data_IF_284795117935
#
_entry.id   IF_284795117935
#
_cell.length_a   1.000
_cell.length_b   1.000
_cell.length_c   1.000
_cell.angle_alpha   90.00
_cell.angle_beta   90.00
_cell.angle_gamma   90.00
#
_symmetry.space_group_name_H-M   'P 1'
#
loop_
_entity.id
_entity.type
_entity.pdbx_description
1 polymer ?
#
# COMPACT_ATOMS: atom_id res chain seq x y z
N UNK A 1 -6.81 59.32 -11.72
CA UNK A 1 -7.70 58.31 -10.78
C UNK A 1 -6.97 56.58 -11.50
N UNK A 2 -6.46 55.85 -10.23
CA UNK A 2 -5.45 54.93 -10.32
C UNK A 2 -6.16 53.41 -10.46
N UNK A 3 -6.53 53.05 -12.03
CA UNK A 3 -6.67 51.71 -12.03
C UNK A 3 -5.93 50.35 -11.18
N UNK A 4 -6.20 49.94 -10.16
CA UNK A 4 -5.49 48.89 -10.10
C UNK A 4 -5.32 47.96 -10.78
N UNK A 5 -4.66 47.23 -11.26
CA UNK A 5 -4.63 45.84 -11.77
C UNK A 5 -4.38 44.99 -11.05
N UNK A 6 -5.45 44.00 -11.51
CA UNK A 6 -6.06 42.29 -10.73
C UNK A 6 -4.23 41.46 -11.00
N UNK A 7 -3.95 41.63 -9.97
CA UNK A 7 -2.60 40.33 -9.88
C UNK A 7 -3.36 38.97 -10.88
N UNK A 8 -2.94 38.64 -11.52
CA UNK A 8 -3.14 37.48 -12.52
C UNK A 8 -3.06 36.11 -11.11
N UNK A 9 -3.88 35.52 -10.91
CA UNK A 9 -3.38 34.28 -10.17
C UNK A 9 -2.75 33.04 -10.95
N UNK A 10 -1.84 32.70 -10.46
CA UNK A 10 -0.88 32.47 -10.72
C UNK A 10 -1.31 30.31 -11.07
N UNK A 11 -1.33 29.88 -12.06
CA UNK A 11 -1.77 28.45 -12.74
C UNK A 11 -1.74 27.41 -11.29
N UNK A 12 -2.11 26.89 -10.28
CA UNK A 12 -2.01 25.48 -9.89
C UNK A 12 -1.18 24.50 -10.52
N UNK A 13 0.10 24.46 -10.51
CA UNK A 13 0.90 23.25 -10.63
C UNK A 13 -0.46 22.13 -10.99
N UNK A 14 -0.57 21.13 -12.07
CA UNK A 14 -1.50 20.25 -11.63
C UNK A 14 -0.89 19.51 -11.22
N UNK A 15 -2.14 19.13 -9.96
CA UNK A 15 -2.04 19.01 -8.82
C UNK A 15 -1.68 17.42 -8.46
N UNK A 16 -0.69 16.90 -7.75
CA UNK A 16 -0.65 15.98 -7.29
C UNK A 16 -1.92 15.57 -6.27
N UNK A 17 -2.42 14.23 -6.42
CA UNK A 17 -3.41 14.08 -5.92
C UNK A 17 -3.16 13.85 -4.09
N UNK A 18 -3.91 14.16 -3.48
CA UNK A 18 -3.81 13.67 -1.89
C UNK A 18 -3.45 12.26 -1.94
N UNK A 19 -2.41 12.06 -0.66
CA UNK A 19 -1.96 10.81 -0.35
C UNK A 19 -3.46 9.45 -0.21
N UNK A 20 -4.12 10.35 0.62
CA UNK A 20 -5.50 9.10 0.90
C UNK A 20 -6.15 8.81 -0.47
N UNK A 21 -6.16 9.14 -1.29
CA UNK A 21 -6.51 9.45 -3.20
C UNK A 21 -5.62 8.08 -3.72
N UNK A 22 -4.47 8.40 -3.24
CA UNK A 22 -3.86 7.10 -4.10
C UNK A 22 -3.56 6.14 -3.40
N UNK A 23 -3.53 6.00 -1.74
CA UNK A 23 -3.62 4.77 -0.98
C UNK A 23 -4.99 4.05 -1.60
N UNK A 24 -5.95 5.10 -1.13
CA UNK A 24 -7.34 4.10 -1.57
C UNK A 24 -7.48 3.38 -3.45
N UNK A 25 -7.22 4.23 -4.08
CA UNK A 25 -6.63 3.28 -5.77
C UNK A 25 -5.96 2.32 -5.30
N UNK A 26 -4.70 1.96 -4.28
CA UNK A 26 -4.16 0.87 -4.26
C UNK A 26 -4.66 0.03 -3.67
N UNK A 27 -5.56 0.22 -2.82
CA UNK A 27 -6.41 -0.58 -1.85
C UNK A 27 -7.66 -1.23 -2.83
N UNK A 28 -8.15 -0.48 -3.57
CA UNK A 28 -8.79 -1.04 -5.26
C UNK A 28 -8.73 -2.06 -5.89
N UNK A 29 -7.31 -1.09 -6.03
CA UNK A 29 -6.05 -2.30 -7.23
C UNK A 29 -6.20 -3.90 -7.06
N UNK A 30 -5.85 -4.12 -4.91
CA UNK A 30 -5.14 -4.90 -4.27
C UNK A 30 -6.99 -5.88 -4.28
N UNK A 31 -8.14 -4.64 -4.03
CA UNK A 31 -9.12 -6.06 -3.80
C UNK A 31 -9.48 -6.18 -5.17
N UNK A 32 -9.07 -5.60 -6.25
CA UNK A 32 -9.31 -6.13 -7.71
C UNK A 32 -8.58 -7.27 -7.80
N UNK A 33 -7.44 -7.78 -7.18
CA UNK A 33 -7.01 -8.69 -7.53
C UNK A 33 -7.03 -9.92 -6.83
N UNK A 34 -6.90 -9.73 -5.27
CA UNK A 34 -8.12 -10.51 -4.43
C UNK A 34 -9.45 -11.57 -5.04
N UNK A 35 -10.19 -10.23 -6.02
CA UNK A 35 -11.25 -10.85 -6.48
C UNK A 35 -11.03 -11.50 -8.21
N UNK A 36 -9.87 -11.79 -8.69
CA UNK A 36 -9.63 -12.29 -10.09
C UNK A 36 -9.63 -14.11 -9.49
N UNK A 37 -9.97 -14.12 -10.98
CA UNK A 37 -10.02 -15.68 -11.15
C UNK A 37 -8.43 -16.75 -10.93
N UNK A 38 -7.23 -15.86 -11.00
CA UNK A 38 -6.01 -16.02 -10.82
C UNK A 38 -5.73 -17.50 -9.50
N UNK A 39 -5.16 -18.40 -9.96
CA UNK A 39 -4.49 -19.09 -8.45
C UNK A 39 -4.32 -18.32 -7.43
N UNK A 40 -4.75 -18.67 -6.48
CA UNK A 40 -4.26 -17.76 -4.79
C UNK A 40 -2.92 -17.32 -4.88
N UNK A 41 -1.92 -18.58 -5.23
CA UNK A 41 -0.29 -17.93 -5.17
C UNK A 41 0.21 -16.84 -6.07
N UNK A 42 -0.42 -16.96 -7.32
CA UNK A 42 -0.44 -15.87 -8.23
C UNK A 42 -0.96 -14.05 -7.86
N UNK A 43 -1.98 -14.49 -7.07
CA UNK A 43 -2.69 -13.10 -7.04
C UNK A 43 -1.88 -12.76 -5.82
N UNK A 44 -0.86 -13.37 -4.55
CA UNK A 44 -0.32 -13.25 -3.65
C UNK A 44 0.96 -12.21 -4.15
N UNK A 45 1.53 -12.95 -4.74
CA UNK A 45 2.61 -11.85 -5.83
C UNK A 45 2.35 -10.79 -6.43
N UNK A 46 1.22 -11.33 -7.16
CA UNK A 46 0.59 -9.64 -7.34
C UNK A 46 0.72 -8.84 -6.95
N UNK A 47 -0.74 -9.26 -5.38
CA UNK A 47 -0.68 -7.66 -4.34
C UNK A 47 0.29 -7.46 -3.89
N UNK A 48 1.58 -8.30 -3.33
CA UNK A 48 2.48 -7.84 -2.69
C UNK A 48 3.28 -7.72 -3.67
N UNK A 49 3.70 -7.57 -4.98
CA UNK A 49 4.77 -6.63 -5.64
C UNK A 49 3.56 -5.42 -6.37
N UNK A 50 2.45 -5.09 -5.92
CA UNK A 50 1.36 -3.68 -6.22
C UNK A 50 1.81 -2.99 -5.19
N UNK A 51 1.66 -3.41 -3.63
CA UNK A 51 1.99 -2.30 -2.40
C UNK A 51 3.31 -2.28 -1.71
N UNK A 52 4.07 -3.42 -2.24
CA UNK A 52 5.36 -2.94 -2.57
C UNK A 52 6.09 -1.84 -3.22
N UNK A 53 5.43 -1.70 -4.46
CA UNK A 53 5.81 -0.92 -5.74
C UNK A 53 5.31 0.66 -5.31
N UNK A 54 4.36 0.51 -5.06
CA UNK A 54 3.43 1.83 -3.57
C UNK A 54 4.37 2.62 -2.52
N UNK A 55 4.70 1.57 -1.99
CA UNK A 55 5.99 1.86 -0.72
C UNK A 55 7.20 1.96 -1.10
N UNK A 56 7.92 1.92 -2.26
CA UNK A 56 9.20 1.42 -2.60
C UNK A 56 9.25 2.77 -2.80
N UNK A 57 10.92 3.10 -3.12
CA UNK A 57 11.57 4.51 -2.99
C UNK A 57 11.06 5.10 -4.56
N UNK A 58 10.58 4.68 -5.21
CA UNK A 58 9.83 5.48 -6.57
C UNK A 58 8.85 5.74 -6.74
N UNK A 59 7.99 5.07 -5.45
CA UNK A 59 6.47 5.47 -4.99
C UNK A 59 6.06 6.59 -4.53
N UNK A 60 5.03 7.25 -5.23
CA UNK A 60 4.83 9.02 -4.63
C UNK A 60 4.04 8.61 -3.19
N UNK A 61 4.23 7.49 -2.75
CA UNK A 61 3.38 7.51 -1.37
C UNK A 61 4.51 7.87 -0.35
N UNK A 62 5.61 7.20 0.18
CA UNK A 62 6.72 7.44 0.85
C UNK A 62 6.87 8.94 0.74
N UNK A 63 6.95 9.92 -0.32
CA UNK A 63 7.21 11.56 -0.27
C UNK A 63 6.14 11.94 0.68
N UNK A 64 4.83 11.64 0.62
CA UNK A 64 3.80 12.21 1.09
C UNK A 64 3.19 11.44 2.55
N UNK A 65 3.28 10.37 2.89
CA UNK A 65 2.93 9.68 3.84
C UNK A 65 3.13 10.48 4.80
N UNK A 66 4.27 10.96 5.10
CA UNK A 66 4.76 11.49 6.58
C UNK A 66 4.30 12.74 6.83
N UNK A 67 3.69 13.87 5.87
CA UNK A 67 2.80 15.01 6.32
C UNK A 67 1.34 14.42 6.10
N UNK A 68 1.04 13.41 5.85
CA UNK A 68 -0.42 13.11 5.81
C UNK A 68 -0.54 12.34 7.03
N UNK A 69 0.46 11.62 8.19
CA UNK A 69 0.54 11.20 9.29
C UNK A 69 0.56 12.18 10.19
N UNK A 70 1.53 13.44 10.03
CA UNK A 70 1.59 14.10 10.62
C UNK A 70 -0.41 15.32 10.75
N UNK A 71 -1.03 15.29 9.69
CA UNK A 71 -1.99 15.95 9.80
C UNK A 71 -3.20 15.11 9.92
N UNK A 72 -3.04 13.99 10.26
CA UNK A 72 -3.98 13.02 11.00
C UNK A 72 -4.04 13.19 12.12
N UNK A 73 -3.24 13.53 13.20
CA UNK A 73 -3.20 13.80 14.40
C UNK A 73 -3.80 14.95 15.00
N UNK A 74 -4.15 15.68 14.27
CA UNK A 74 -5.32 16.90 14.08
C UNK A 74 -6.88 16.32 13.68
N UNK A 75 -6.74 15.73 12.54
CA UNK A 75 -7.60 15.45 11.32
C UNK A 75 -8.20 14.11 11.38
N UNK A 76 -9.56 14.12 12.46
CA UNK A 76 -9.61 12.91 12.89
C UNK A 76 -10.51 11.73 11.33
N UNK A 77 -11.02 12.45 10.69
CA UNK A 77 -11.66 12.23 9.53
C UNK A 77 -10.63 11.50 8.62
N UNK A 78 -9.46 12.44 8.32
CA UNK A 78 -8.31 11.97 7.79
C UNK A 78 -7.69 10.51 8.44
N UNK A 79 -7.66 10.67 9.78
CA UNK A 79 -6.78 9.17 10.45
C UNK A 79 -7.67 8.08 10.16
N UNK A 80 -9.33 7.94 10.65
CA UNK A 80 -10.28 7.29 10.27
C UNK A 80 -9.56 6.55 8.87
N UNK A 81 -9.81 8.05 7.25
CA UNK A 81 -9.86 7.48 6.37
C UNK A 81 -8.80 6.45 6.15
N UNK A 82 -7.58 7.06 6.48
CA UNK A 82 -6.39 6.21 6.58
C UNK A 82 -6.13 5.10 7.06
N UNK A 83 -6.49 4.80 8.44
CA UNK A 83 -6.70 3.91 9.08
C UNK A 83 -7.68 2.51 8.14
N UNK A 84 -9.13 3.35 8.09
CA UNK A 84 -9.97 2.41 7.35
C UNK A 84 -9.01 1.82 5.67
N UNK A 85 -8.63 2.56 4.93
CA UNK A 85 -7.97 2.46 3.19
C UNK A 85 -6.73 1.43 4.10
N UNK A 86 -6.09 1.02 5.06
CA UNK A 86 -4.98 -0.20 5.50
C UNK A 86 -5.55 -0.82 5.88
N UNK A 87 -6.71 -1.00 6.74
CA UNK A 87 -7.48 -2.41 6.72
C UNK A 87 -8.67 -2.92 5.57
N UNK A 88 -8.61 -2.20 4.59
CA UNK A 88 -8.67 -2.84 3.47
C UNK A 88 -8.03 -3.26 2.27
N UNK A 89 -6.52 -2.82 2.47
CA UNK A 89 -5.50 -3.83 1.78
C UNK A 89 -5.10 -4.90 3.21
N UNK A 90 -5.61 -5.12 4.10
CA UNK A 90 -5.08 -5.83 4.61
C UNK A 90 -6.17 -7.08 4.78
N UNK A 91 -7.65 -6.85 4.71
CA UNK A 91 -8.43 -7.58 4.74
C UNK A 91 -8.61 -8.01 2.63
N UNK A 92 -8.04 -7.27 1.64
CA UNK A 92 -7.81 -8.39 0.64
C UNK A 92 -6.65 -9.49 0.09
N UNK A 93 -5.81 -9.19 1.41
CA UNK A 93 -4.52 -9.90 1.45
C UNK A 93 -5.35 -10.89 2.04
N UNK A 94 -5.90 -10.98 3.02
CA UNK A 94 -6.60 -12.17 4.29
C UNK A 94 -7.46 -13.33 3.15
N UNK A 95 -8.24 -12.36 2.62
CA UNK A 95 -8.74 -13.52 1.37
C UNK A 95 -8.51 -14.19 0.48
N UNK A 96 -7.14 -13.42 -0.35
CA UNK A 96 -6.23 -13.98 -0.89
C UNK A 96 -5.78 -15.59 -0.28
N UNK A 97 -5.02 -14.74 1.06
CA UNK A 97 -4.68 -16.05 1.45
C UNK A 97 -5.42 -17.40 2.17
N UNK A 98 -6.48 -16.84 2.69
CA UNK A 98 -7.55 -17.74 3.15
C UNK A 98 -8.08 -18.80 1.63
N UNK A 99 -8.47 -17.92 0.40
CA UNK A 99 -8.65 -18.85 -0.41
C UNK A 99 -6.94 -20.13 -0.97
N UNK A 100 -6.16 -19.61 -0.67
CA UNK A 100 -4.82 -20.45 -1.01
C UNK A 100 -4.89 -21.60 -0.18
N UNK A 101 -5.36 -21.28 1.33
CA UNK A 101 -5.49 -22.72 2.48
C UNK A 101 -6.26 -23.17 1.98
N UNK A 102 -7.75 -23.06 1.45
CA UNK A 102 -8.62 -23.69 1.28
C UNK A 102 -8.05 -24.59 -0.10
N UNK A 103 -7.76 -24.71 -0.89
CA UNK A 103 -6.85 -25.25 -2.22
C UNK A 103 -5.91 -25.85 -1.44
N UNK A 104 -4.81 -25.81 -0.33
CA UNK A 104 -3.87 -26.38 0.12
C UNK A 104 -2.55 -26.08 -0.53
N UNK A 105 -2.51 -24.44 -1.27
CA UNK A 105 -1.54 -24.08 -2.14
C UNK A 105 -0.88 -22.74 -0.89
N UNK A 106 -0.94 -22.61 0.32
CA UNK A 106 -0.65 -21.76 1.24
C UNK A 106 -1.24 -22.16 2.57
N UNK A 107 0.19 -22.39 3.57
CA UNK A 107 -0.17 -22.56 4.28
C UNK A 107 -1.27 -22.16 5.78
N UNK A 108 -1.68 -22.97 6.80
CA UNK A 108 -2.77 -22.69 7.70
C UNK A 108 -1.85 -22.08 8.94
N UNK A 109 -0.80 -22.25 8.96
CA UNK A 109 -0.55 -21.80 10.49
C UNK A 109 1.12 -21.09 10.12
N UNK A 110 0.70 -19.56 10.92
CA UNK A 110 0.29 -19.02 11.47
C UNK A 110 -1.16 -18.93 10.47
N UNK A 111 -2.39 -18.11 11.29
CA UNK A 111 -3.61 -17.94 10.34
C UNK A 111 -3.92 -17.12 9.02
N UNK A 112 -4.31 -17.29 8.35
CA UNK A 112 -4.29 -15.55 7.27
C UNK A 112 -4.41 -14.34 7.38
N UNK A 113 -5.43 -14.46 8.73
CA UNK A 113 -5.52 -12.93 9.04
C UNK A 113 -4.28 -12.35 9.83
N UNK A 114 -3.41 -13.01 10.58
CA UNK A 114 -1.94 -12.84 11.01
C UNK A 114 -0.68 -12.77 10.02
N UNK A 115 -0.90 -13.73 8.78
CA UNK A 115 -0.13 -13.38 7.95
C UNK A 115 -0.36 -12.00 7.63
N UNK A 116 -1.59 -11.86 6.78
CA UNK A 116 -1.98 -10.59 6.22
C UNK A 116 -1.59 -9.79 6.98
N UNK A 117 -1.74 -9.40 8.09
CA UNK A 117 -0.30 -8.49 9.48
C UNK A 117 0.74 -8.59 8.82
N UNK A 118 1.29 -9.31 8.75
CA UNK A 118 3.04 -9.52 8.62
C UNK A 118 3.40 -9.06 7.32
N UNK A 119 2.14 -9.39 6.23
CA UNK A 119 3.10 -8.85 4.92
C UNK A 119 2.20 -7.52 4.38
N UNK A 120 1.27 -6.92 5.14
CA UNK A 120 1.35 -5.83 4.76
C UNK A 120 2.36 -5.10 5.66
N UNK A 121 3.00 -5.40 6.87
CA UNK A 121 3.82 -4.15 7.55
C UNK A 121 4.72 -4.61 7.08
N UNK A 122 5.04 -6.17 6.39
CA UNK A 122 6.77 -5.92 5.52
C UNK A 122 6.77 -5.05 4.14
N UNK A 123 5.83 -4.91 3.57
CA UNK A 123 5.60 -3.85 1.98
C UNK A 123 5.69 -2.52 2.82
N UNK A 124 5.05 -2.16 3.87
CA UNK A 124 4.60 -0.89 4.38
C UNK A 124 6.03 -0.61 5.11
N UNK A 125 7.04 -1.24 5.45
CA UNK A 125 8.35 -0.84 6.08
C UNK A 125 9.36 -0.76 5.04
N UNK A 126 9.10 -0.71 3.58
CA UNK A 126 9.46 -0.37 2.03
C UNK A 126 9.79 0.92 2.67
N UNK A 127 9.57 1.99 2.95
CA UNK A 127 9.08 3.23 3.17
C UNK A 127 10.30 3.79 4.03
N UNK A 128 10.88 3.18 4.97
CA UNK A 128 11.79 3.66 5.79
C UNK A 128 12.99 3.02 5.47
N UNK A 129 13.66 2.44 3.91
CA UNK A 129 14.77 1.82 3.76
C UNK A 129 15.26 3.52 2.74
N UNK A 130 16.89 3.20 3.74
CA UNK A 130 17.20 4.50 2.64
C UNK A 130 18.40 4.58 1.38
N UNK A 131 17.80 5.06 0.61
CA UNK A 131 18.47 5.51 -0.53
C UNK A 131 19.81 5.44 -0.46
N UNK A 132 20.19 3.82 -1.32
CA UNK A 132 22.21 4.04 -1.63
C UNK A 132 22.47 3.31 -0.37
N UNK A 133 22.04 2.81 0.89
CA UNK A 133 22.78 2.57 2.53
C UNK A 133 23.36 0.78 1.90
N UNK A 134 23.51 0.07 1.02
CA UNK A 134 23.61 -0.98 0.75
C UNK A 134 21.87 -2.18 0.90
N UNK A 135 20.67 -1.39 0.64
CA UNK A 135 19.49 -2.15 0.98
C UNK A 135 19.43 -3.18 0.45
N UNK A 136 18.37 -4.13 1.00
CA UNK A 136 18.38 -5.41 0.42
C UNK A 136 17.45 -5.08 -0.43
N UNK A 137 17.43 -6.03 -2.04
CA UNK A 137 16.51 -5.97 -3.00
C UNK A 137 15.00 -5.58 -2.86
N UNK A 138 13.93 -4.88 -3.08
CA UNK A 138 12.73 -5.37 -3.23
C UNK A 138 12.30 -6.45 -3.50
N UNK A 139 13.00 -7.07 -4.63
CA UNK A 139 12.50 -8.19 -4.99
C UNK A 139 12.76 -9.17 -3.66
N UNK A 140 13.94 -9.30 -3.25
CA UNK A 140 14.56 -10.59 -2.13
C UNK A 140 13.32 -10.17 -1.03
N UNK A 141 13.35 -9.15 -0.49
CA UNK A 141 12.30 -8.66 0.23
C UNK A 141 10.64 -9.21 0.01
N UNK A 142 10.78 -9.44 -1.19
CA UNK A 142 9.22 -10.05 -1.34
C UNK A 142 9.03 -11.14 -1.52
N UNK A 143 10.18 -11.99 -2.15
CA UNK A 143 10.36 -13.39 -2.05
C UNK A 143 10.42 -14.07 -0.83
N UNK A 144 10.96 -13.21 0.90
CA UNK A 144 11.26 -13.65 1.34
C UNK A 144 9.83 -13.36 2.31
N UNK A 145 9.04 -12.79 2.33
CA UNK A 145 7.37 -12.22 2.23
C UNK A 145 6.51 -13.40 1.77
N UNK A 146 6.72 -13.50 0.70
CA UNK A 146 6.03 -15.12 -0.13
C UNK A 146 6.31 -16.14 0.54
N UNK A 147 7.70 -16.70 1.17
CA UNK A 147 7.86 -17.30 1.29
C UNK A 147 7.62 -17.83 2.83
N UNK A 148 6.93 -16.77 3.26
CA UNK A 148 6.20 -17.07 4.31
C UNK A 148 4.87 -17.85 4.98
N UNK A 149 4.83 -17.70 3.70
CA UNK A 149 3.48 -18.36 3.19
C UNK A 149 3.49 -19.88 2.50
N UNK A 150 4.50 -20.34 2.50
CA UNK A 150 4.51 -21.72 1.47
C UNK A 150 4.20 -22.83 2.85
N UNK A 151 3.42 -23.37 1.96
CA UNK A 151 2.77 -24.81 2.81
C UNK A 151 3.66 -26.07 3.25
#
# INVERSE_FOLDING_TARGET
MSRRRRARSRPRAAGALPVETRILALAREVAAIAAAPDPPRVRRDLALAKIAAAFGEDGAIPALLPAARERARSDEALGLALAWIREQLRASLEEILEAGVRVGTIRKDPPPAVLAWVLLAGCEALVHEAPGGGAVPTADILHALARLTEA
#
